data_IF_459442682980
#
_entry.id   IF_459442682980
#
_cell.length_a   1.000
_cell.length_b   1.000
_cell.length_c   1.000
_cell.angle_alpha   90.00
_cell.angle_beta   90.00
_cell.angle_gamma   90.00
#
_symmetry.space_group_name_H-M   'P 1'
#
loop_
_entity.id
_entity.type
_entity.pdbx_description
1 polymer ?
#
# COMPACT_ATOMS: atom_id res chain seq x y z
N UNK A 1 -44.06 27.60 -18.17
CA UNK A 1 -42.24 27.18 -18.80
C UNK A 1 -41.28 27.67 -17.57
N UNK A 2 -41.92 27.80 -16.07
CA UNK A 2 -41.30 27.38 -14.78
C UNK A 2 -40.49 26.17 -14.46
N UNK A 3 -41.59 25.11 -14.48
CA UNK A 3 -41.28 23.78 -13.99
C UNK A 3 -39.68 23.14 -14.97
N UNK A 4 -40.06 23.75 -16.37
CA UNK A 4 -38.57 22.90 -17.27
C UNK A 4 -37.43 23.22 -16.48
N UNK A 5 -36.77 24.65 -16.39
CA UNK A 5 -35.75 25.37 -15.53
C UNK A 5 -35.59 24.68 -14.14
N UNK A 6 -36.29 24.49 -13.64
CA UNK A 6 -36.29 23.81 -11.82
C UNK A 6 -35.53 22.43 -12.39
N UNK A 7 -35.90 21.86 -13.33
CA UNK A 7 -35.55 20.15 -13.45
C UNK A 7 -34.23 20.52 -14.28
N UNK A 8 -33.83 21.56 -14.55
CA UNK A 8 -32.42 21.86 -15.47
C UNK A 8 -31.49 22.33 -13.95
N UNK A 9 -32.18 23.00 -13.19
CA UNK A 9 -31.26 23.09 -12.06
C UNK A 9 -30.55 21.92 -11.31
N UNK A 10 -31.47 21.11 -10.68
CA UNK A 10 -31.27 19.71 -10.10
C UNK A 10 -30.27 18.77 -10.92
N UNK A 11 -30.17 18.97 -12.09
CA UNK A 11 -29.40 17.80 -12.95
C UNK A 11 -27.87 18.25 -12.90
N UNK A 12 -28.20 19.89 -12.76
CA UNK A 12 -26.68 20.47 -13.15
C UNK A 12 -25.90 20.00 -11.39
N UNK A 13 -26.73 20.26 -10.39
CA UNK A 13 -26.27 19.91 -9.33
C UNK A 13 -25.53 18.37 -8.84
N UNK A 14 -26.59 17.35 -9.24
CA UNK A 14 -26.10 16.06 -9.50
C UNK A 14 -24.56 15.93 -10.49
N UNK A 15 -23.89 16.83 -11.14
CA UNK A 15 -22.85 16.34 -12.00
C UNK A 15 -21.76 17.37 -11.28
N UNK A 16 -21.87 18.01 -10.22
CA UNK A 16 -20.83 18.20 -9.21
C UNK A 16 -20.69 16.54 -8.50
N UNK A 17 -20.45 15.77 -8.83
CA UNK A 17 -20.28 14.45 -7.90
C UNK A 17 -18.81 14.35 -8.06
N UNK A 18 -18.10 14.40 -6.83
CA UNK A 18 -16.83 14.66 -6.36
C UNK A 18 -15.73 14.08 -7.09
N UNK A 19 -14.65 14.55 -7.59
CA UNK A 19 -13.76 13.72 -8.43
C UNK A 19 -13.15 13.20 -6.84
N UNK A 20 -13.73 11.76 -6.75
CA UNK A 20 -12.20 10.97 -6.02
C UNK A 20 -11.17 11.15 -6.29
N UNK A 21 -10.61 12.29 -6.15
CA UNK A 21 -8.82 12.37 -6.31
C UNK A 21 -8.38 11.19 -5.58
N UNK A 22 -8.33 9.84 -7.06
CA UNK A 22 -7.26 9.04 -6.31
C UNK A 22 -6.02 9.64 -5.79
N UNK A 23 -6.05 9.64 -3.99
CA UNK A 23 -4.67 10.38 -3.50
C UNK A 23 -3.37 8.67 -4.12
N UNK A 24 -2.44 9.19 -4.72
CA UNK A 24 -1.47 8.20 -5.17
C UNK A 24 -0.81 7.33 -3.54
N UNK A 25 -1.60 6.44 -3.72
CA UNK A 25 -0.76 5.43 -2.59
C UNK A 25 0.33 4.91 -2.52
N UNK A 26 1.16 4.71 -1.96
CA UNK A 26 2.51 3.84 -2.43
C UNK A 26 2.14 2.57 -0.87
N UNK A 27 2.98 1.86 -1.41
CA UNK A 27 2.62 0.62 -0.35
C UNK A 27 4.30 0.12 -0.32
N UNK A 28 4.42 -0.36 1.16
CA UNK A 28 5.42 -0.73 1.18
C UNK A 28 5.57 -1.97 2.43
N UNK A 29 7.07 -2.63 1.91
CA UNK A 29 7.26 -3.74 3.13
C UNK A 29 7.95 -2.61 4.16
N UNK A 30 8.33 -2.88 5.82
CA UNK A 30 9.35 -2.11 6.39
C UNK A 30 9.62 -3.31 7.14
N UNK A 31 10.95 -3.93 7.38
CA UNK A 31 11.08 -4.75 8.13
C UNK A 31 11.87 -3.71 10.01
N UNK A 32 11.39 -3.95 10.84
CA UNK A 32 11.38 -2.78 12.17
C UNK A 32 12.24 -3.88 13.04
N UNK A 33 13.52 -3.96 12.99
CA UNK A 33 14.00 -5.17 13.78
C UNK A 33 14.03 -5.06 15.33
N UNK A 34 13.93 -3.42 15.90
CA UNK A 34 14.12 -2.51 17.01
C UNK A 34 12.99 -1.96 17.20
N UNK A 35 12.36 -2.97 18.36
CA UNK A 35 10.98 -2.38 19.17
C UNK A 35 10.76 -1.17 19.31
N UNK A 36 11.59 -0.01 19.54
CA UNK A 36 11.65 1.26 19.87
C UNK A 36 10.97 2.07 18.31
N UNK A 37 11.29 1.40 17.43
CA UNK A 37 11.08 2.19 16.15
C UNK A 37 9.87 1.40 15.89
N UNK A 38 9.28 0.68 16.37
CA UNK A 38 7.73 0.63 16.29
C UNK A 38 6.75 1.63 16.32
N UNK A 39 5.98 2.50 15.66
CA UNK A 39 5.09 3.49 15.93
C UNK A 39 3.83 2.93 16.31
N UNK A 40 3.53 3.77 17.47
CA UNK A 40 2.16 3.44 18.22
C UNK A 40 1.37 3.77 16.86
N UNK A 41 -0.03 3.49 16.80
CA UNK A 41 -0.98 3.79 15.54
C UNK A 41 -1.94 3.81 16.53
N UNK A 42 -2.97 5.12 16.09
CA UNK A 42 -4.28 5.30 16.31
C UNK A 42 -5.25 4.52 16.51
N UNK A 43 -5.95 3.86 17.38
CA UNK A 43 -6.92 2.96 17.26
C UNK A 43 -8.18 2.84 15.96
N UNK A 44 -8.63 4.44 15.44
CA UNK A 44 -9.18 4.23 14.50
C UNK A 44 -8.89 5.49 13.37
N UNK A 45 -9.38 5.31 12.45
CA UNK A 45 -8.99 5.78 10.97
C UNK A 45 -9.59 7.27 11.29
N UNK A 46 -9.26 8.52 10.52
CA UNK A 46 -9.91 9.64 10.53
C UNK A 46 -11.06 9.44 9.39
N UNK A 47 -11.52 10.68 9.24
CA UNK A 47 -12.88 10.86 7.91
C UNK A 47 -12.15 10.64 6.58
N UNK A 48 -10.73 10.26 6.84
CA UNK A 48 -10.05 10.83 4.93
C UNK A 48 -9.81 9.38 5.29
N UNK A 49 -9.49 8.21 6.24
CA UNK A 49 -8.99 7.18 5.82
C UNK A 49 -8.13 6.95 7.07
N UNK A 50 -7.01 7.95 7.38
CA UNK A 50 -5.64 8.01 7.50
C UNK A 50 -5.60 7.82 9.24
N UNK A 51 -4.81 6.60 9.54
CA UNK A 51 -4.21 6.87 10.40
C UNK A 51 -3.01 7.56 11.34
N UNK A 52 -2.81 8.13 12.51
CA UNK A 52 -1.69 8.79 12.94
C UNK A 52 -0.82 7.45 13.24
N UNK A 53 0.73 8.14 12.96
CA UNK A 53 1.50 6.59 13.50
C UNK A 53 2.63 8.10 14.51
N UNK A 54 2.91 7.71 15.99
CA UNK A 54 4.03 7.88 16.44
C UNK A 54 4.55 7.32 17.37
N UNK A 55 5.65 7.89 17.43
CA UNK A 55 6.96 7.26 18.24
C UNK A 55 7.40 8.10 19.14
N UNK A 56 8.46 7.39 20.22
CA UNK A 56 9.33 7.53 21.39
C UNK A 56 10.26 9.04 20.89
N UNK A 57 10.49 8.44 19.58
CA UNK A 57 12.26 9.09 18.85
C UNK A 57 11.86 10.03 18.04
N UNK A 58 12.10 11.48 18.76
CA UNK A 58 11.54 12.71 18.22
C UNK A 58 12.75 12.60 16.86
N UNK A 59 13.52 12.16 16.20
CA UNK A 59 14.08 11.92 15.03
C UNK A 59 12.93 11.34 13.84
N UNK A 60 13.01 10.02 14.35
CA UNK A 60 11.62 8.99 13.22
C UNK A 60 10.54 9.66 13.37
N UNK A 61 9.52 10.44 14.99
CA UNK A 61 8.45 11.20 14.16
C UNK A 61 8.53 12.30 12.94
N UNK A 62 9.48 12.86 13.15
CA UNK A 62 9.73 13.85 12.04
C UNK A 62 9.93 13.35 10.50
N UNK A 63 10.02 11.77 10.36
CA UNK A 63 9.58 10.79 8.96
C UNK A 63 8.38 10.71 9.43
N UNK A 64 7.72 10.05 10.31
CA UNK A 64 6.24 9.83 10.23
C UNK A 64 5.45 11.12 10.04
N UNK A 65 5.67 12.22 10.16
CA UNK A 65 4.51 13.20 10.24
C UNK A 65 4.77 13.91 8.68
N UNK A 66 6.04 13.49 7.96
CA UNK A 66 5.52 13.93 6.45
C UNK A 66 4.55 13.05 5.88
N UNK A 67 4.46 11.70 6.33
CA UNK A 67 3.40 10.98 5.71
C UNK A 67 1.95 11.02 6.07
N UNK A 68 1.19 10.80 5.11
CA UNK A 68 -0.23 10.34 5.83
C UNK A 68 -0.40 8.76 5.91
N UNK A 69 -0.60 8.00 6.45
CA UNK A 69 -0.30 6.63 6.79
C UNK A 69 -1.99 6.33 6.32
N UNK A 70 -2.05 5.15 5.57
CA UNK A 70 -3.57 4.71 5.48
C UNK A 70 -3.57 3.51 6.10
N UNK A 71 -2.74 2.36 5.96
CA UNK A 71 -2.21 1.22 6.47
C UNK A 71 -0.97 1.01 7.46
N UNK A 72 -1.03 0.49 8.89
CA UNK A 72 0.29 0.36 8.98
C UNK A 72 0.55 -0.84 10.25
N UNK A 73 0.49 -2.19 9.66
CA UNK A 73 0.38 -3.24 10.48
C UNK A 73 1.44 -4.53 10.05
N UNK A 74 1.43 -5.42 10.64
CA UNK A 74 2.27 -6.42 10.82
C UNK A 74 1.76 -7.06 9.94
N UNK A 75 2.61 -7.63 8.94
CA UNK A 75 2.35 -8.56 7.49
C UNK A 75 2.30 -9.26 7.71
N UNK A 76 2.84 -9.87 8.42
CA UNK A 76 3.07 -11.37 8.90
C UNK A 76 2.67 -11.78 10.18
N UNK A 77 1.47 -11.52 10.96
CA UNK A 77 1.43 -11.65 12.54
C UNK A 77 1.94 -12.63 12.93
N UNK A 78 1.37 -14.23 12.16
CA UNK A 78 1.41 -15.25 12.84
C UNK A 78 2.46 -16.07 12.53
N UNK A 79 3.48 -15.53 11.73
CA UNK A 79 5.14 -16.09 11.07
C UNK A 79 5.27 -16.58 12.41
N UNK A 80 6.13 -17.99 12.09
CA UNK A 80 6.69 -18.37 13.14
C UNK A 80 8.49 -18.09 13.15
N UNK A 81 8.93 -17.28 11.96
CA UNK A 81 10.05 -17.09 12.03
C UNK A 81 10.13 -15.50 12.62
N UNK A 82 10.83 -14.88 13.22
CA UNK A 82 11.01 -13.45 14.08
C UNK A 82 11.29 -12.85 12.37
N UNK A 83 12.10 -12.74 11.76
CA UNK A 83 12.29 -11.74 10.33
C UNK A 83 11.15 -11.52 9.93
N UNK A 84 10.01 -12.34 9.71
CA UNK A 84 8.89 -12.23 8.97
C UNK A 84 7.93 -11.50 10.12
N UNK A 85 7.81 -11.83 11.51
CA UNK A 85 6.99 -11.33 12.52
C UNK A 85 7.38 -9.48 12.18
N UNK A 86 8.73 -8.94 12.00
CA UNK A 86 9.34 -7.82 12.20
C UNK A 86 8.72 -7.06 10.78
N UNK A 87 8.07 -7.47 9.79
CA UNK A 87 7.91 -7.38 8.48
C UNK A 87 6.57 -6.33 9.18
N UNK A 88 6.20 -4.89 8.33
CA UNK A 88 5.12 -4.17 8.32
C UNK A 88 4.46 -4.18 6.92
N UNK A 89 3.54 -4.02 6.70
CA UNK A 89 2.38 -3.41 5.88
C UNK A 89 2.43 -2.53 6.07
N UNK A 90 2.62 -1.18 5.08
CA UNK A 90 2.99 -0.05 5.18
C UNK A 90 1.99 0.87 3.99
N UNK A 91 0.75 1.32 3.91
CA UNK A 91 0.24 2.22 2.57
C UNK A 91 0.49 3.75 3.27
N UNK A 92 0.96 4.79 2.49
CA UNK A 92 1.42 5.99 2.72
C UNK A 92 1.03 6.70 1.42
N UNK A 93 0.71 8.08 1.38
CA UNK A 93 0.97 8.92 0.14
C UNK A 93 2.64 9.78 0.11
N UNK A 94 3.61 9.10 0.18
CA UNK A 94 5.04 9.25 0.43
C UNK A 94 5.42 8.29 -0.55
N UNK A 95 6.04 8.61 -1.75
CA UNK A 95 6.62 7.67 -2.55
C UNK A 95 8.49 8.05 -2.33
N UNK A 96 8.92 8.88 -1.20
CA UNK A 96 9.86 8.99 -1.00
C UNK A 96 10.44 8.35 0.69
N UNK A 97 9.29 7.49 0.84
CA UNK A 97 9.51 6.90 2.81
C UNK A 97 10.55 6.03 3.09
N UNK A 98 11.17 5.42 1.67
CA UNK A 98 12.38 4.61 1.93
C UNK A 98 13.53 5.39 2.23
N UNK A 99 13.83 6.63 1.41
CA UNK A 99 14.78 7.54 1.26
C UNK A 99 14.83 8.35 2.83
N UNK A 100 13.56 9.05 3.10
CA UNK A 100 12.93 9.42 4.51
C UNK A 100 13.72 8.86 5.67
N UNK A 101 13.22 7.59 5.50
CA UNK A 101 13.87 6.55 6.36
C UNK A 101 15.79 6.12 6.49
N UNK A 102 16.00 6.13 5.43
CA UNK A 102 17.91 5.99 5.29
C UNK A 102 18.32 5.89 6.92
N UNK A 103 18.17 7.19 7.42
CA UNK A 103 19.13 7.41 9.05
C UNK A 103 19.07 6.48 9.72
N UNK A 104 17.16 5.68 9.70
CA UNK A 104 17.40 4.82 10.54
C UNK A 104 18.03 3.20 10.09
N UNK A 105 18.54 2.87 9.16
CA UNK A 105 18.63 1.47 8.26
C UNK A 105 19.67 0.93 9.37
N UNK A 106 19.90 1.39 10.62
CA UNK A 106 20.98 0.02 11.55
C UNK A 106 19.23 -1.04 12.40
N UNK A 107 18.42 0.06 12.61
CA UNK A 107 17.16 -0.46 13.16
C UNK A 107 15.85 -0.75 12.24
N UNK A 108 16.22 0.00 10.96
CA UNK A 108 14.90 -0.37 9.70
C UNK A 108 15.57 -0.57 8.67
N UNK A 109 16.67 -2.02 8.63
CA UNK A 109 17.25 -2.19 7.45
C UNK A 109 16.77 -2.47 5.99
N UNK A 110 15.32 -2.96 5.79
CA UNK A 110 14.85 -2.87 4.71
C UNK A 110 13.72 -2.11 4.33
N UNK A 111 13.83 -1.26 3.29
CA UNK A 111 12.36 -0.54 3.21
C UNK A 111 12.03 -1.04 1.46
N UNK A 112 10.78 -1.69 1.27
CA UNK A 112 11.08 -2.05 0.29
C UNK A 112 9.26 -1.46 -0.59
N UNK A 113 9.47 -0.43 -1.69
CA UNK A 113 8.33 -0.48 -2.07
C UNK A 113 7.29 -1.78 -3.34
N UNK A 114 6.27 -1.86 -2.71
CA UNK A 114 5.63 -2.64 -3.30
C UNK A 114 5.07 -1.90 -4.95
N UNK A 115 5.46 -3.05 -6.08
CA UNK A 115 4.99 -2.31 -7.27
C UNK A 115 3.28 -2.77 -7.11
N UNK A 116 2.72 -1.96 -7.82
CA UNK A 116 1.65 -2.33 -8.18
C UNK A 116 0.99 -3.35 -9.15
N UNK A 117 0.62 -4.74 -8.87
CA UNK A 117 0.48 -5.50 -10.02
C UNK A 117 -0.19 -5.07 -10.88
N UNK A 118 1.16 -5.06 -12.19
CA UNK A 118 0.88 -5.05 -13.56
C UNK A 118 0.09 -5.84 -14.01
N UNK A 119 -1.09 -5.95 -15.12
CA UNK A 119 -1.95 -6.51 -15.76
C UNK A 119 -1.13 -7.05 -16.62
N UNK A 120 -0.31 -8.21 -16.89
CA UNK A 120 0.52 -8.90 -18.05
C UNK A 120 -1.11 -9.41 -18.92
N UNK A 121 -1.04 -8.75 -19.94
CA UNK A 121 -2.28 -8.51 -21.02
C UNK A 121 -2.46 -9.86 -21.37
N UNK A 122 -2.04 -10.84 -21.17
CA UNK A 122 -1.95 -12.28 -21.83
C UNK A 122 -2.54 -13.20 -20.30
N UNK A 123 -3.60 -13.96 -20.71
CA UNK A 123 -4.33 -14.71 -20.53
C UNK A 123 -3.65 -15.96 -20.81
N UNK A 124 -3.03 -17.17 -19.76
CA UNK A 124 -2.30 -18.00 -20.03
C UNK A 124 -3.05 -19.05 -20.94
N UNK A 125 -4.24 -18.81 -21.08
CA UNK A 125 -4.93 -19.27 -22.43
C UNK A 125 -4.81 -19.05 -23.62
N UNK A 126 -4.48 -18.02 -23.79
CA UNK A 126 -4.43 -16.94 -25.16
C UNK A 126 -3.99 -17.91 -26.32
N UNK A 127 -4.83 -18.19 -27.24
CA UNK A 127 -4.55 -19.12 -28.29
C UNK A 127 -3.12 -18.12 -29.09
N UNK A 128 -3.00 -17.23 -29.21
CA UNK A 128 -1.75 -16.63 -30.06
C UNK A 128 -0.51 -17.15 -29.58
N UNK A 129 0.16 -17.47 -28.49
CA UNK A 129 1.16 -18.48 -27.59
C UNK A 129 1.26 -19.70 -28.26
N UNK A 130 2.71 -19.68 -28.91
CA UNK A 130 3.37 -21.54 -29.55
C UNK A 130 4.20 -21.68 -28.41
N UNK A 131 3.57 -22.85 -27.62
CA UNK A 131 4.55 -23.72 -26.47
C UNK A 131 5.80 -23.60 -25.90
N UNK A 132 6.41 -22.41 -26.33
CA UNK A 132 8.06 -22.22 -26.19
C UNK A 132 7.53 -21.51 -24.41
N UNK A 133 6.81 -20.86 -24.99
CA UNK A 133 6.27 -19.42 -23.72
C UNK A 133 5.54 -20.59 -21.93
N UNK A 134 5.48 -21.50 -22.12
CA UNK A 134 4.88 -22.71 -21.41
C UNK A 134 5.76 -23.15 -19.98
N UNK A 135 7.15 -23.27 -20.72
CA UNK A 135 8.16 -23.99 -19.73
C UNK A 135 8.24 -22.91 -18.58
N UNK A 136 8.00 -21.78 -18.15
CA UNK A 136 8.13 -20.98 -16.78
C UNK A 136 7.00 -21.25 -16.25
N UNK A 137 5.50 -21.31 -16.90
CA UNK A 137 4.26 -21.72 -15.77
C UNK A 137 4.66 -23.17 -15.44
N UNK A 138 5.21 -24.18 -15.91
CA UNK A 138 5.43 -25.57 -15.53
C UNK A 138 6.05 -25.27 -14.35
N UNK A 139 7.01 -24.20 -13.54
CA UNK A 139 7.52 -24.63 -12.56
C UNK A 139 6.68 -23.97 -11.57
N UNK A 140 5.41 -22.79 -12.39
CA UNK A 140 4.75 -23.11 -10.79
C UNK A 140 3.80 -23.66 -10.54
N UNK A 141 3.24 -25.29 -11.32
CA UNK A 141 2.91 -26.21 -11.20
C UNK A 141 3.47 -27.18 -10.69
N UNK A 142 4.79 -27.44 -10.64
CA UNK A 142 5.92 -28.72 -9.72
C UNK A 142 5.19 -28.73 -8.76
N UNK A 143 4.60 -28.12 -7.76
CA UNK A 143 3.60 -28.47 -6.40
C UNK A 143 2.14 -29.44 -7.07
N UNK A 144 1.77 -29.78 -7.97
CA UNK A 144 1.12 -30.31 -8.23
C UNK A 144 1.13 -31.68 -8.42
N UNK A 145 2.32 -32.51 -8.74
CA UNK A 145 3.03 -34.04 -9.75
C UNK A 145 3.46 -34.35 -8.34
N UNK A 146 2.49 -34.54 -7.29
CA UNK A 146 3.05 -35.37 -6.53
C UNK A 146 1.39 -36.72 -6.41
#
# INVERSE_FOLDING_TARGET
MKTKYFVITIVLLFWAINPVMSQNRYTYYVHIQNKDYIPAISDSKDKDGIVTASSKINSFNRVLEKSRFYEFIQAFPTAHTDWLREVYYVVCDNDNLERDMNEFQKSIPLIEQLCEPILTGDDPDDPIYTRGDMADLDLINASKVW
#
